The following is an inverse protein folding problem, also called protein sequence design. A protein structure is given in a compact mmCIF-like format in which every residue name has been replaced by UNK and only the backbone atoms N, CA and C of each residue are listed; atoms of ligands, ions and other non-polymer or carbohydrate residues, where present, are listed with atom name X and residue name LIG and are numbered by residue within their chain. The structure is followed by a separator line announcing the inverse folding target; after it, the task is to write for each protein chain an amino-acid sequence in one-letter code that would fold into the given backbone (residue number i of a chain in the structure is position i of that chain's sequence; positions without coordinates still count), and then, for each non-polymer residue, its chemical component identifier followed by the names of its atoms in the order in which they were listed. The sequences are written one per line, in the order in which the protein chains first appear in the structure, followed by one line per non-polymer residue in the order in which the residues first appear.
data_IF_334634605905
#
_entry.id   IF_334634605905
#
_cell.length_a   1.000
_cell.length_b   1.000
_cell.length_c   1.000
_cell.angle_alpha   90.00
_cell.angle_beta   90.00
_cell.angle_gamma   90.00
#
_symmetry.space_group_name_H-M   'P 1'
#
loop_
_entity.id
_entity.type
_entity.pdbx_description
1 polymer ?
#
# COMPACT_ATOMS: atom_id res chain seq x y z
N UNK A 1 15.50 -1.77 7.73
CA UNK A 1 14.25 -1.38 7.73
C UNK A 1 14.21 -0.78 6.16
N UNK A 2 13.07 -0.73 5.74
CA UNK A 2 12.92 -0.40 4.37
C UNK A 2 11.39 0.35 4.41
N UNK A 3 11.41 1.71 3.60
CA UNK A 3 10.63 2.43 3.23
C UNK A 3 9.88 2.64 1.80
N UNK A 4 8.97 2.15 1.34
CA UNK A 4 8.57 2.16 0.18
C UNK A 4 7.04 3.04 0.13
N UNK A 5 7.52 4.51 -0.52
CA UNK A 5 5.80 4.90 -1.01
C UNK A 5 5.10 5.13 -2.32
N UNK A 6 3.67 5.19 -2.18
CA UNK A 6 3.34 4.68 -3.42
C UNK A 6 2.00 5.94 -3.86
N UNK A 7 1.78 6.37 -4.77
CA UNK A 7 1.09 7.33 -4.87
C UNK A 7 -0.48 6.76 -5.88
N UNK A 8 -1.81 6.26 -4.73
CA UNK A 8 -2.63 5.38 -5.90
C UNK A 8 -4.04 6.69 -5.92
N UNK A 9 -4.08 6.85 -6.84
CA UNK A 9 -4.74 7.92 -7.11
C UNK A 9 -6.56 7.41 -7.06
N UNK A 10 -6.83 6.62 -7.50
CA UNK A 10 -8.01 5.69 -7.31
C UNK A 10 -8.53 5.69 -5.95
N UNK A 11 -7.77 5.70 -4.11
CA UNK A 11 -8.63 5.86 -3.32
C UNK A 11 -9.52 6.87 -3.16
N UNK A 12 -10.56 6.95 -2.65
CA UNK A 12 -10.97 8.20 -2.29
C UNK A 12 -12.27 8.26 -1.29
N UNK A 13 -11.99 6.68 -0.22
CA UNK A 13 -12.47 6.98 0.76
C UNK A 13 -11.77 6.08 1.65
N UNK A 14 -12.76 6.14 3.12
CA UNK A 14 -12.23 5.44 3.51
C UNK A 14 -11.61 3.49 3.45
N UNK A 15 -12.97 3.07 3.14
CA UNK A 15 -12.96 1.77 2.58
C UNK A 15 -11.99 1.70 2.07
N UNK A 16 -11.41 2.45 0.80
CA UNK A 16 -10.53 2.51 -0.32
C UNK A 16 -9.38 1.84 0.72
N UNK A 17 -9.20 3.18 1.25
CA UNK A 17 -7.33 3.05 1.85
C UNK A 17 -7.64 1.74 3.29
N UNK A 18 -8.29 1.11 3.87
CA UNK A 18 -8.49 0.16 4.30
C UNK A 18 -8.41 -1.42 3.10
N UNK A 19 -9.17 -1.22 2.23
CA UNK A 19 -8.67 -2.42 1.40
C UNK A 19 -7.16 -2.39 0.97
N UNK A 20 -6.37 -1.56 0.49
CA UNK A 20 -5.35 -1.32 0.60
C UNK A 20 -4.00 -1.65 1.48
N UNK A 21 -4.85 -0.97 3.08
CA UNK A 21 -4.01 -1.31 3.70
C UNK A 21 -3.74 -3.10 3.81
N UNK A 22 -5.32 -3.74 4.52
CA UNK A 22 -5.56 -4.75 4.48
C UNK A 22 -4.25 -5.60 3.28
N UNK A 23 -4.39 -5.38 2.32
CA UNK A 23 -3.67 -6.55 1.40
C UNK A 23 -2.11 -6.24 1.45
N UNK A 24 -1.80 -4.90 1.71
CA UNK A 24 -0.38 -4.85 2.08
C UNK A 24 0.24 -5.41 3.28
N UNK A 25 -0.96 -5.48 4.74
CA UNK A 25 -0.29 -6.08 5.96
C UNK A 25 0.16 -7.29 5.67
N UNK A 26 -0.50 -8.08 4.52
CA UNK A 26 -0.76 -9.24 4.33
C UNK A 26 0.86 -10.02 3.68
N UNK A 27 1.28 -8.75 3.20
CA UNK A 27 2.47 -9.36 2.38
C UNK A 27 3.79 -9.36 3.46
N UNK A 28 4.44 -10.48 3.24
CA UNK A 28 5.54 -11.13 4.33
C UNK A 28 6.78 -9.89 3.88
N UNK A 29 7.33 -9.50 5.47
CA UNK A 29 7.87 -8.90 5.49
C UNK A 29 7.47 -7.42 5.88
N UNK A 30 6.08 -6.77 5.53
CA UNK A 30 5.83 -5.87 6.05
C UNK A 30 5.48 -5.44 7.44
N UNK A 31 5.97 -4.49 8.26
CA UNK A 31 5.43 -4.30 9.09
C UNK A 31 4.56 -3.16 9.89
N UNK A 32 4.41 -2.25 8.89
CA UNK A 32 3.58 -1.02 9.01
C UNK A 32 3.13 -0.74 7.72
N UNK A 33 1.94 -0.03 7.67
CA UNK A 33 1.49 0.19 6.21
C UNK A 33 0.69 1.60 6.95
N UNK A 34 1.06 3.15 6.30
CA UNK A 34 0.45 3.84 6.52
C UNK A 34 -0.12 4.42 5.29
N UNK A 35 -1.64 4.95 5.33
CA UNK A 35 -1.65 5.41 4.29
C UNK A 35 -2.62 7.03 3.97
N UNK A 36 -2.32 7.91 3.52
CA UNK A 36 -2.91 9.23 3.69
C UNK A 36 -3.77 9.89 2.36
N UNK A 37 -4.81 9.54 2.67
CA UNK A 37 -6.04 10.39 1.29
C UNK A 37 -5.74 11.73 0.82
N UNK A 38 -5.32 12.47 2.23
CA UNK A 38 -5.05 13.87 1.42
C UNK A 38 -4.00 14.23 0.29
N UNK A 39 -3.07 13.15 0.23
CA UNK A 39 -1.98 12.69 -0.96
C UNK A 39 -2.32 11.76 -1.61
N UNK A 40 -3.01 10.77 -1.51
CA UNK A 40 -3.35 9.90 -1.94
C UNK A 40 -2.19 8.61 -2.17
N UNK A 41 -1.21 9.04 -0.82
CA UNK A 41 0.03 8.22 -0.44
C UNK A 41 -0.21 6.95 0.38
N UNK A 42 0.47 5.89 0.18
CA UNK A 42 0.79 4.80 0.93
C UNK A 42 2.22 4.99 1.28
N UNK A 43 2.48 4.41 2.73
CA UNK A 43 3.87 4.34 2.88
C UNK A 43 3.88 2.91 3.45
N UNK A 44 4.64 2.00 3.24
CA UNK A 44 5.36 1.02 3.07
C UNK A 44 6.23 0.49 3.97
N UNK A 45 6.72 -0.01 5.31
CA UNK A 45 7.68 0.04 6.37
C UNK A 45 7.75 -1.81 6.32
N UNK A 46 8.98 -1.87 6.45
CA UNK A 46 9.69 -3.02 6.57
C UNK A 46 10.49 -3.51 5.79
N UNK A 47 10.90 -4.92 6.33
CA UNK A 47 12.39 -5.77 5.96
C UNK A 47 11.77 -6.38 4.70
N UNK A 48 12.56 -6.58 3.93
CA UNK A 48 12.43 -7.15 2.76
C UNK A 48 11.61 -7.15 1.92
N UNK A 49 11.14 -5.71 1.49
CA UNK A 49 10.34 -5.60 0.54
C UNK A 49 10.78 -5.45 -1.02
N UNK A 50 9.27 -6.13 -1.42
CA UNK A 50 9.34 -6.44 -2.66
C UNK A 50 8.48 -5.84 -3.82
N UNK A 51 9.41 -4.76 -4.37
CA UNK A 51 8.15 -3.83 -5.30
C UNK A 51 7.09 -4.35 -5.91
N UNK A 52 7.47 -5.76 -6.64
CA UNK A 52 6.33 -6.08 -7.15
C UNK A 52 5.16 -6.90 -6.51
N UNK A 53 6.24 -7.67 -5.58
CA UNK A 53 4.96 -7.89 -4.36
C UNK A 53 3.33 -6.74 -4.04
N UNK A 54 4.04 -5.74 -3.78
CA UNK A 54 3.59 -4.78 -2.83
C UNK A 54 2.58 -3.99 -4.19
N UNK A 55 3.37 -3.82 -5.32
CA UNK A 55 1.93 -3.58 -6.74
C UNK A 55 1.10 -4.31 -6.92
N UNK A 56 1.14 -5.82 -6.51
CA UNK A 56 0.61 -6.64 -6.82
C UNK A 56 -0.69 -6.53 -5.99
N UNK A 57 -0.33 -6.78 -4.86
CA UNK A 57 -1.14 -6.26 -3.63
C UNK A 57 -2.06 -5.47 -3.93
N UNK A 58 -1.86 -4.16 -4.19
CA UNK A 58 -2.35 -2.59 -4.07
C UNK A 58 -3.48 -3.58 -5.53
N UNK A 59 -2.73 -3.85 -6.82
CA UNK A 59 -3.89 -4.15 -7.56
C UNK A 59 -4.93 -5.32 -7.07
N UNK A 60 -4.48 -6.05 -6.17
CA UNK A 60 -5.76 -6.81 -5.71
C UNK A 60 -6.55 -6.46 -4.82
N UNK A 61 -6.10 -5.28 -4.46
CA UNK A 61 -7.59 -4.60 -3.66
C UNK A 61 -8.17 -3.89 -4.56
N UNK A 62 -7.68 -3.60 -5.95
CA UNK A 62 -8.97 -2.79 -7.10
C UNK A 62 -8.15 -0.94 -7.51
N UNK A 63 -6.68 -1.39 -6.95
CA UNK A 63 -6.37 0.15 -7.65
C UNK A 63 -4.57 -0.40 -8.31
N UNK A 64 -4.24 1.04 -8.88
CA UNK A 64 -3.03 0.72 -9.29
C UNK A 64 -2.47 1.82 -8.60
N UNK A 65 -1.08 1.35 -8.45
CA UNK A 65 0.26 2.38 -7.74
C UNK A 65 0.92 2.80 -8.92
N UNK A 66 1.50 4.60 -8.59
CA UNK A 66 2.25 4.73 -9.27
C UNK A 66 3.17 5.29 -8.61
#
# INVERSE_FOLDING_TARGET
MSEITYTVAGMSCAHCTQAVSSELQDVPGVSEVSVDLATKRVVVRGDRLDDGVLRAAIVEAGYEAT
#
